data_IF_281570049910
#
_entry.id   IF_281570049910
#
_cell.length_a   1.000
_cell.length_b   1.000
_cell.length_c   1.000
_cell.angle_alpha   90.00
_cell.angle_beta   90.00
_cell.angle_gamma   90.00
#
_symmetry.space_group_name_H-M   'P 1'
#
loop_
_entity.id
_entity.type
_entity.pdbx_description
1 polymer ?
#
# COMPACT_ATOMS: atom_id res chain seq x y z
N UNK A 1 16.73 -25.62 -0.76
CA UNK A 1 15.97 -24.41 -1.61
C UNK A 1 15.06 -24.09 -0.52
N UNK A 2 15.09 -22.48 -0.07
CA UNK A 2 14.08 -22.16 0.50
C UNK A 2 12.93 -21.67 -0.52
N UNK A 3 11.30 -21.93 0.15
CA UNK A 3 10.44 -22.06 -0.42
C UNK A 3 10.75 -19.97 -0.49
N UNK A 4 10.03 -19.78 -2.03
CA UNK A 4 9.64 -18.31 -2.37
C UNK A 4 8.85 -17.91 -0.84
N UNK A 5 9.24 -16.21 -0.61
CA UNK A 5 8.25 -15.72 0.32
C UNK A 5 6.94 -15.60 -0.29
N UNK A 6 6.02 -15.90 0.72
CA UNK A 6 4.71 -16.12 0.46
C UNK A 6 3.80 -15.43 1.60
N UNK A 7 3.00 -14.49 0.95
CA UNK A 7 1.73 -13.83 1.87
C UNK A 7 1.00 -14.48 1.62
N UNK A 8 0.02 -15.02 2.82
CA UNK A 8 -1.34 -15.66 2.35
C UNK A 8 -2.29 -15.14 3.35
N UNK A 9 -3.53 -14.91 2.91
CA UNK A 9 -4.79 -14.16 3.75
C UNK A 9 -5.51 -14.86 3.07
N UNK A 10 -6.10 -15.62 4.78
CA UNK A 10 -7.81 -16.19 4.71
C UNK A 10 -8.59 -15.13 5.91
N UNK A 11 -10.01 -15.45 5.67
CA UNK A 11 -11.06 -15.21 6.55
C UNK A 11 -10.45 -13.91 7.56
N UNK A 12 -9.78 -12.97 6.84
CA UNK A 12 -9.72 -11.82 7.43
C UNK A 12 -10.50 -10.89 8.07
N UNK A 13 -10.63 -10.70 9.44
CA UNK A 13 -11.96 -9.41 9.68
C UNK A 13 -11.62 -8.92 10.60
N UNK A 14 -12.04 -7.46 10.47
CA UNK A 14 -12.23 -6.78 11.18
C UNK A 14 -12.81 -5.92 11.90
N UNK A 15 -13.52 -5.19 12.81
CA UNK A 15 -14.23 -4.31 13.62
C UNK A 15 -13.61 -3.88 14.77
N UNK A 16 -14.80 -2.63 14.85
CA UNK A 16 -14.18 -1.54 15.18
C UNK A 16 -15.67 -1.23 16.17
N UNK A 17 -15.65 -1.00 17.46
CA UNK A 17 -16.87 -0.43 18.35
C UNK A 17 -18.30 -1.80 18.15
N UNK A 18 -18.13 -3.11 17.63
CA UNK A 18 -19.17 -3.93 16.88
C UNK A 18 -19.35 -3.71 15.82
N UNK A 19 -18.89 -2.55 14.89
CA UNK A 19 -18.93 -2.23 13.25
C UNK A 19 -17.60 -3.05 12.56
N UNK A 20 -18.48 -4.05 11.98
CA UNK A 20 -17.98 -5.00 10.92
C UNK A 20 -17.04 -3.95 9.98
N UNK A 21 -15.81 -3.86 9.34
CA UNK A 21 -15.14 -2.92 8.41
C UNK A 21 -14.50 -4.08 7.25
N UNK A 22 -14.36 -5.02 7.76
CA UNK A 22 -13.34 -6.44 6.95
C UNK A 22 -14.61 -7.64 7.41
N UNK A 23 -15.00 -7.81 6.33
CA UNK A 23 -15.92 -9.56 6.73
C UNK A 23 -15.13 -10.67 5.58
N UNK A 24 -14.34 -11.60 5.91
CA UNK A 24 -13.97 -12.73 5.44
C UNK A 24 -12.98 -12.55 4.74
N UNK A 25 -12.39 -11.54 4.69
CA UNK A 25 -11.07 -10.90 3.43
C UNK A 25 -10.55 -12.07 3.09
N UNK A 26 -10.39 -12.86 2.03
CA UNK A 26 -9.24 -13.91 1.58
C UNK A 26 -9.03 -13.53 -0.02
N UNK A 27 -7.97 -13.73 0.09
CA UNK A 27 -6.64 -13.73 -1.54
C UNK A 27 -6.29 -14.71 -1.91
N UNK A 28 -6.11 -15.11 -2.77
CA UNK A 28 -4.85 -16.35 -3.58
C UNK A 28 -3.99 -15.62 -2.77
N UNK A 29 -3.13 -17.03 -2.74
CA UNK A 29 -1.56 -16.27 -2.44
C UNK A 29 -0.97 -15.59 -3.03
N UNK A 30 -0.19 -14.76 -2.60
CA UNK A 30 1.09 -13.37 -3.03
C UNK A 30 2.30 -13.76 -2.50
N UNK A 31 3.07 -13.33 -3.65
CA UNK A 31 4.48 -14.37 -4.04
C UNK A 31 5.72 -12.63 -3.86
N UNK A 32 6.40 -13.46 -3.59
CA UNK A 32 7.91 -12.51 -4.02
C UNK A 32 7.76 -11.74 -5.53
N UNK A 33 8.24 -11.10 -5.30
CA UNK A 33 8.21 -10.40 -6.59
C UNK A 33 6.96 -9.61 -7.24
N UNK A 34 5.76 -9.51 -6.80
CA UNK A 34 4.84 -9.19 -7.27
C UNK A 34 4.44 -7.83 -6.10
N UNK A 35 3.75 -6.56 -7.03
CA UNK A 35 2.94 -5.33 -6.65
C UNK A 35 2.05 -5.97 -7.00
N UNK A 36 1.13 -5.41 -5.64
CA UNK A 36 -0.27 -5.65 -5.49
C UNK A 36 -1.03 -4.24 -5.21
N UNK A 37 -1.77 -3.90 -6.46
CA UNK A 37 -2.95 -2.81 -6.46
C UNK A 37 -4.21 -3.25 -5.57
N UNK A 38 -3.85 -2.51 -4.01
CA UNK A 38 -5.80 -2.67 -3.43
C UNK A 38 -6.25 -1.17 -3.97
N UNK A 39 -7.35 -1.48 -4.73
CA UNK A 39 -8.60 -0.48 -5.54
C UNK A 39 -9.85 -1.13 -5.00
N UNK A 40 -10.86 0.28 -4.53
CA UNK A 40 -12.51 0.17 -4.15
C UNK A 40 -12.75 1.26 -4.19
N UNK A 41 -14.29 1.76 -3.43
CA UNK A 41 -14.79 2.74 -3.49
C UNK A 41 -14.51 3.51 -1.85
N UNK A 42 -14.26 4.61 -1.82
CA UNK A 42 -14.19 5.18 -0.06
C UNK A 42 -15.10 4.61 0.30
N UNK A 43 -14.49 4.39 1.57
CA UNK A 43 -14.84 3.29 2.75
C UNK A 43 -15.22 1.70 2.73
N UNK A 44 -14.76 0.98 1.78
CA UNK A 44 -14.16 -0.45 1.64
C UNK A 44 -13.52 -0.82 2.04
N UNK A 45 -12.60 -0.54 3.21
CA UNK A 45 -11.60 -0.92 3.72
C UNK A 45 -10.35 -1.25 3.64
N UNK A 46 -9.68 -0.89 2.68
CA UNK A 46 -8.55 -0.19 1.96
C UNK A 46 -7.42 -0.20 3.10
N UNK A 47 -7.57 0.73 3.52
CA UNK A 47 -6.65 1.12 4.73
C UNK A 47 -6.52 0.18 5.89
N UNK A 48 -7.65 0.17 6.46
CA UNK A 48 -8.22 -1.05 7.43
C UNK A 48 -7.71 -2.32 7.38
N UNK A 49 -7.56 -2.69 5.79
CA UNK A 49 -6.82 -4.24 5.49
C UNK A 49 -5.48 -4.31 5.88
N UNK A 50 -4.70 -2.85 5.04
CA UNK A 50 -3.18 -2.78 5.67
C UNK A 50 -3.27 -2.51 6.94
N UNK A 51 -3.36 -2.14 7.61
CA UNK A 51 -3.44 -1.92 9.20
C UNK A 51 -3.75 -2.92 10.07
N UNK A 52 -4.26 -4.10 9.46
CA UNK A 52 -4.99 -5.68 9.89
C UNK A 52 -3.36 -6.35 9.98
N UNK A 53 -3.10 -6.53 8.40
CA UNK A 53 -1.76 -6.98 7.72
C UNK A 53 -0.86 -6.64 9.14
N UNK A 54 -0.57 -5.16 8.61
CA UNK A 54 0.62 -4.39 9.75
C UNK A 54 0.39 -5.06 11.13
N UNK A 55 -0.67 -5.36 11.51
CA UNK A 55 -1.25 -5.84 13.17
C UNK A 55 -1.06 -4.27 14.01
N UNK A 56 -1.63 -3.34 13.51
CA UNK A 56 -2.19 -1.89 13.42
C UNK A 56 -3.32 -1.73 14.56
N UNK A 57 -4.48 -2.81 14.21
CA UNK A 57 -5.89 -3.25 14.71
C UNK A 57 -5.81 -4.66 14.78
N UNK A 58 -6.93 -4.69 15.68
CA UNK A 58 -7.20 -6.10 16.04
C UNK A 58 -7.79 -7.32 14.64
N UNK A 59 -7.43 -7.89 14.76
CA UNK A 59 -7.90 -8.86 13.55
C UNK A 59 -7.84 -10.35 13.80
N UNK A 60 -9.12 -10.83 13.51
CA UNK A 60 -9.06 -12.45 13.65
C UNK A 60 -9.13 -12.94 12.14
N UNK A 61 -8.66 -14.37 11.57
CA UNK A 61 -8.67 -15.18 11.09
C UNK A 61 -7.10 -15.76 10.60
N UNK A 62 -6.68 -15.81 9.46
CA UNK A 62 -5.44 -16.15 9.07
C UNK A 62 -4.50 -15.10 8.29
N UNK A 63 -3.29 -14.35 8.89
CA UNK A 63 -2.07 -13.86 8.22
C UNK A 63 -0.83 -14.44 8.21
N UNK A 64 -0.52 -15.23 7.12
CA UNK A 64 0.98 -15.86 7.16
C UNK A 64 1.80 -15.44 6.21
N UNK A 65 3.02 -14.61 6.82
CA UNK A 65 4.19 -14.15 6.00
C UNK A 65 5.33 -15.54 5.99
N UNK A 66 5.39 -16.46 4.73
CA UNK A 66 6.36 -17.43 5.02
C UNK A 66 5.85 -18.86 6.07
N UNK A 67 5.00 -18.56 6.39
CA UNK A 67 3.73 -20.01 7.23
C UNK A 67 3.76 -19.39 8.65
N UNK A 68 4.35 -18.31 8.78
CA UNK A 68 4.25 -17.52 10.20
C UNK A 68 3.24 -16.67 10.48
N UNK A 69 2.57 -16.73 11.25
CA UNK A 69 1.50 -16.06 11.92
C UNK A 69 1.23 -15.06 12.37
N UNK A 70 1.54 -14.08 11.40
CA UNK A 70 1.79 -12.10 11.21
C UNK A 70 0.74 -11.85 12.62
N UNK A 71 -0.80 -12.29 12.70
CA UNK A 71 -1.33 -11.62 13.99
C UNK A 71 -0.99 -11.84 15.43
N UNK A 72 0.10 -12.89 15.69
CA UNK A 72 0.85 -12.96 17.01
C UNK A 72 2.02 -12.95 16.95
N UNK A 73 2.48 -11.98 16.33
CA UNK A 73 4.09 -11.25 16.17
C UNK A 73 3.89 -10.12 17.07
N UNK A 74 5.18 -10.06 18.05
CA UNK A 74 5.37 -8.58 18.51
C UNK A 74 5.37 -7.66 17.77
N UNK A 75 5.41 -5.91 18.27
CA UNK A 75 5.50 -5.17 17.72
C UNK A 75 6.75 -5.07 17.06
N UNK A 76 8.20 -5.60 17.68
CA UNK A 76 9.45 -6.14 17.36
C UNK A 76 9.62 -6.90 15.86
N UNK A 77 9.13 -8.06 16.15
CA UNK A 77 8.83 -8.85 14.82
C UNK A 77 8.11 -8.35 13.80
N UNK A 78 6.95 -7.66 13.95
CA UNK A 78 6.63 -7.60 12.77
C UNK A 78 7.32 -6.34 12.14
N UNK A 79 7.96 -4.99 13.10
CA UNK A 79 8.47 -4.30 12.47
C UNK A 79 10.32 -4.45 11.54
N UNK A 80 10.52 -6.29 11.76
CA UNK A 80 11.20 -6.71 10.96
C UNK A 80 11.14 -7.24 9.79
N UNK A 81 9.72 -7.61 9.52
CA UNK A 81 9.05 -8.50 8.42
C UNK A 81 7.98 -7.29 7.64
N UNK A 82 7.59 -6.18 8.37
CA UNK A 82 6.89 -5.33 7.53
C UNK A 82 7.14 -3.73 7.73
N UNK A 83 7.36 -3.43 5.94
CA UNK A 83 7.54 -2.00 6.00
C UNK A 83 6.32 -1.46 5.72
N UNK A 84 5.29 -0.05 6.34
CA UNK A 84 3.84 0.48 6.77
C UNK A 84 4.00 1.70 6.44
N UNK A 85 3.64 2.23 5.61
CA UNK A 85 3.19 3.56 5.17
C UNK A 85 2.02 3.75 5.22
N UNK A 86 1.58 4.74 6.09
CA UNK A 86 0.29 5.49 6.71
C UNK A 86 -0.16 6.54 5.51
N UNK A 87 -1.29 6.37 5.57
CA UNK A 87 -1.91 7.51 3.95
C UNK A 87 -1.38 8.79 4.72
N UNK A 88 -1.38 9.66 6.15
CA UNK A 88 -0.59 10.85 6.63
C UNK A 88 0.56 10.23 8.09
N UNK A 89 1.37 11.49 7.40
CA UNK A 89 2.55 11.37 8.76
C UNK A 89 1.68 12.52 10.13
N UNK A 90 2.50 12.25 11.05
CA UNK A 90 1.74 13.24 12.11
C UNK A 90 1.94 14.89 11.36
N UNK A 91 1.31 15.93 11.86
CA UNK A 91 2.05 17.06 10.96
C UNK A 91 2.83 17.93 12.15
N UNK A 92 2.65 17.44 13.32
CA UNK A 92 4.03 18.19 14.61
C UNK A 92 4.99 17.46 14.64
N UNK A 93 5.71 16.57 13.88
CA UNK A 93 6.94 15.99 14.06
C UNK A 93 7.94 16.84 14.02
N UNK A 94 8.83 17.39 15.09
CA UNK A 94 9.97 18.20 14.93
C UNK A 94 11.23 17.27 13.95
N UNK A 95 10.90 15.78 13.81
CA UNK A 95 11.76 15.12 13.39
C UNK A 95 12.35 15.79 12.06
N UNK A 96 13.87 16.08 11.65
CA UNK A 96 14.55 15.50 10.78
C UNK A 96 13.66 14.43 9.74
N UNK A 97 14.26 14.67 8.46
CA UNK A 97 13.90 13.44 7.43
C UNK A 97 14.56 12.39 7.83
N UNK A 98 16.29 12.88 8.05
CA UNK A 98 16.93 11.75 8.33
C UNK A 98 16.71 11.06 9.78
N UNK A 99 16.32 12.27 10.94
CA UNK A 99 16.26 11.27 12.05
C UNK A 99 15.02 10.88 12.00
N UNK A 100 14.00 10.89 11.71
CA UNK A 100 12.63 10.10 11.47
C UNK A 100 13.18 8.63 10.67
N UNK A 101 13.99 8.21 9.61
CA UNK A 101 14.17 7.56 8.80
C UNK A 101 15.23 6.58 9.73
N UNK A 102 15.86 7.56 10.70
CA UNK A 102 16.61 6.50 11.25
C UNK A 102 16.02 5.90 12.43
N UNK A 103 14.91 7.07 13.02
CA UNK A 103 14.19 6.36 14.42
C UNK A 103 13.38 5.07 13.71
N UNK A 104 12.79 5.04 12.39
CA UNK A 104 12.17 3.71 11.45
C UNK A 104 12.71 2.55 11.34
N UNK A 105 14.03 2.81 10.91
CA UNK A 105 15.35 2.19 11.23
C UNK A 105 15.40 1.22 12.28
N UNK A 106 15.57 1.54 13.29
CA UNK A 106 16.30 1.22 14.45
C UNK A 106 14.93 1.09 15.66
N UNK A 107 13.74 1.10 15.98
CA UNK A 107 13.00 1.00 16.91
C UNK A 107 13.26 1.75 17.78
N UNK A 108 13.32 0.73 18.67
CA UNK A 108 13.44 1.10 20.54
C UNK A 108 15.15 0.92 20.61
N UNK A 109 16.36 0.55 19.47
CA UNK A 109 17.59 0.57 19.55
C UNK A 109 18.52 1.48 20.22
N UNK A 110 19.02 1.61 21.41
CA UNK A 110 20.10 2.51 21.99
C UNK A 110 20.82 2.67 20.65
N UNK A 111 21.28 4.32 20.72
CA UNK A 111 22.45 4.70 20.00
C UNK A 111 22.68 4.42 18.64
N UNK A 112 23.04 5.58 17.83
CA UNK A 112 23.06 5.47 16.41
C UNK A 112 24.09 4.65 15.82
N UNK A 113 24.19 4.07 14.89
CA UNK A 113 25.46 3.41 14.11
C UNK A 113 25.73 3.77 12.78
N UNK A 114 26.72 4.29 12.62
CA UNK A 114 27.71 4.66 11.49
C UNK A 114 26.79 4.52 10.68
N UNK A 115 26.69 2.72 10.34
CA UNK A 115 25.90 1.92 9.15
C UNK A 115 24.34 2.46 9.35
N UNK A 116 23.79 2.57 10.33
CA UNK A 116 22.42 3.05 10.19
C UNK A 116 22.33 4.51 9.35
N UNK A 117 23.43 5.75 9.96
CA UNK A 117 23.21 6.35 9.24
C UNK A 117 23.14 6.37 7.37
N UNK A 118 24.50 5.72 6.93
CA UNK A 118 24.86 5.24 5.68
C UNK A 118 23.44 4.88 5.25
N UNK A 119 22.60 3.61 5.72
CA UNK A 119 21.57 3.08 5.30
C UNK A 119 20.54 4.09 5.03
N UNK A 120 20.80 4.84 6.02
CA UNK A 120 19.12 5.98 6.25
C UNK A 120 19.37 6.76 5.02
N UNK A 121 20.59 7.40 4.69
CA UNK A 121 20.48 8.63 3.86
C UNK A 121 21.06 8.02 2.41
N UNK A 122 21.35 6.76 1.97
CA UNK A 122 21.02 6.10 0.64
C UNK A 122 19.55 5.85 0.53
N UNK A 123 18.74 5.53 1.18
CA UNK A 123 17.46 5.39 0.94
C UNK A 123 16.99 6.60 0.92
N UNK A 124 17.23 8.12 1.74
CA UNK A 124 17.09 9.63 1.21
C UNK A 124 17.14 10.08 0.20
N UNK A 125 18.54 9.59 -0.59
CA UNK A 125 19.02 9.73 -1.70
C UNK A 125 18.51 8.91 -3.01
N UNK A 126 18.37 7.69 -2.56
CA UNK A 126 17.58 7.08 -4.11
C UNK A 126 15.40 7.49 -4.13
N UNK A 127 15.19 7.98 -3.18
CA UNK A 127 13.66 9.03 -2.70
C UNK A 127 14.26 10.95 -3.68
N UNK A 128 15.47 10.87 -4.05
CA UNK A 128 15.38 11.95 -4.64
C UNK A 128 15.45 13.25 -3.51
N UNK A 129 15.06 13.18 -2.01
CA UNK A 129 15.21 13.88 -1.08
C UNK A 129 16.33 14.04 -0.52
N UNK A 130 17.74 14.16 -0.71
CA UNK A 130 18.86 13.98 -0.31
C UNK A 130 19.04 15.10 0.45
N UNK A 131 18.85 16.30 -0.27
CA UNK A 131 18.79 17.69 0.03
C UNK A 131 17.89 17.87 1.24
N UNK A 132 16.92 17.70 1.46
CA UNK A 132 15.69 17.54 2.14
C UNK A 132 16.24 16.50 3.70
N UNK A 133 17.16 16.06 4.10
CA UNK A 133 17.75 14.73 5.25
C UNK A 133 17.35 15.43 6.66
N UNK A 134 18.15 16.77 6.90
CA UNK A 134 18.23 17.65 7.54
C UNK A 134 17.06 18.86 7.72
N UNK A 135 15.90 18.88 7.03
CA UNK A 135 15.04 19.62 7.10
C UNK A 135 14.23 18.96 8.63
N UNK A 136 13.40 19.65 9.19
CA UNK A 136 12.12 18.99 9.76
C UNK A 136 11.17 18.50 8.90
N UNK A 137 10.27 17.52 9.40
CA UNK A 137 9.25 17.13 8.59
C UNK A 137 8.08 18.26 8.58
N UNK A 138 8.01 19.03 9.08
CA UNK A 138 6.40 20.03 9.57
C UNK A 138 6.94 21.08 8.59
N UNK A 139 7.89 21.13 7.95
CA UNK A 139 8.91 22.70 6.93
C UNK A 139 8.57 21.56 5.05
N UNK A 140 8.02 20.77 5.49
CA UNK A 140 7.78 19.78 3.82
C UNK A 140 6.92 20.01 3.25
N UNK A 141 6.78 20.63 1.93
CA UNK A 141 5.86 19.94 1.56
C UNK A 141 4.68 18.97 1.13
N UNK A 142 3.25 18.91 0.90
CA UNK A 142 2.90 17.34 1.35
C UNK A 142 3.43 16.33 0.52
N UNK A 143 4.41 16.53 -1.01
CA UNK A 143 4.72 15.43 -1.77
C UNK A 143 6.08 15.42 -1.26
N UNK A 144 6.85 16.18 -1.08
CA UNK A 144 8.06 15.89 0.19
C UNK A 144 7.68 15.04 1.57
N UNK A 145 6.91 14.81 1.71
CA UNK A 145 6.57 14.80 2.91
C UNK A 145 5.83 13.10 2.84
N UNK A 146 5.14 12.99 1.86
CA UNK A 146 5.14 11.97 1.19
C UNK A 146 6.34 10.78 0.82
N UNK A 147 7.66 11.49 0.33
CA UNK A 147 8.60 10.77 -0.23
C UNK A 147 9.28 10.58 1.31
N UNK A 148 9.40 11.39 2.33
CA UNK A 148 9.67 10.40 3.41
C UNK A 148 9.35 9.70 4.53
N UNK A 149 8.12 9.65 4.43
CA UNK A 149 7.37 8.68 4.99
C UNK A 149 7.63 7.15 4.23
N UNK A 150 7.61 7.02 2.63
CA UNK A 150 7.92 6.04 1.91
C UNK A 150 10.07 5.77 2.39
N UNK A 151 10.57 6.78 2.63
CA UNK A 151 11.90 6.34 3.29
C UNK A 151 11.74 5.61 4.71
N UNK A 152 10.61 6.39 5.43
CA UNK A 152 11.12 5.45 7.32
C UNK A 152 10.31 4.05 6.29
N UNK A 153 9.30 3.44 5.78
CA UNK A 153 8.05 2.37 5.30
C UNK A 153 9.54 1.63 4.56
N UNK A 154 10.09 2.21 4.12
CA UNK A 154 11.17 1.21 3.22
C UNK A 154 12.86 1.16 3.90
N UNK A 155 13.07 1.79 4.74
CA UNK A 155 14.26 1.50 4.99
C UNK A 155 15.17 0.21 5.89
N UNK A 156 14.32 -0.03 6.74
CA UNK A 156 14.89 -1.60 7.34
C UNK A 156 14.37 -3.09 6.24
N UNK A 157 14.43 -2.73 4.88
CA UNK A 157 14.24 -3.78 4.13
C UNK A 157 13.57 -4.89 4.03
N UNK A 158 12.32 -4.60 5.03
CA UNK A 158 11.14 -5.72 5.11
C UNK A 158 11.21 -6.47 3.78
N UNK A 159 10.34 -7.95 4.05
CA UNK A 159 10.21 -8.44 2.78
C UNK A 159 8.46 -8.15 2.40
N UNK A 160 7.77 -7.79 3.50
CA UNK A 160 6.34 -7.29 3.38
C UNK A 160 6.02 -5.78 3.41
N UNK A 161 6.00 -4.86 1.90
CA UNK A 161 5.73 -3.50 1.73
C UNK A 161 4.44 -3.19 1.67
N UNK A 162 4.23 -2.11 2.51
CA UNK A 162 2.22 -2.03 2.93
C UNK A 162 2.07 -0.50 2.58
N UNK A 163 1.45 -0.04 1.38
CA UNK A 163 1.59 1.51 0.94
C UNK A 163 0.31 2.09 1.31
N UNK A 164 -0.16 2.67 1.94
CA UNK A 164 -1.32 3.33 2.11
C UNK A 164 -1.73 4.50 1.71
N UNK A 165 -2.37 4.82 0.49
CA UNK A 165 -2.47 6.24 -0.95
C UNK A 165 -0.90 6.49 -1.01
N UNK A 166 -0.09 5.93 -1.35
CA UNK A 166 1.42 6.61 -1.53
C UNK A 166 1.52 7.54 -2.57
N UNK A 167 1.09 7.80 -3.52
CA UNK A 167 0.74 8.77 -4.37
C UNK A 167 -0.52 10.00 -4.45
N UNK A 168 -1.44 10.26 -3.31
CA UNK A 168 -2.34 11.07 -3.40
C UNK A 168 -1.41 12.45 -2.85
N UNK A 169 -2.34 13.43 -3.61
CA UNK A 169 -1.99 14.87 -3.89
C UNK A 169 -0.53 14.90 -4.31
N UNK A 170 0.40 13.96 -5.12
CA UNK A 170 1.29 14.52 -5.88
C UNK A 170 1.30 14.40 -7.42
N UNK A 171 2.31 14.95 -7.74
CA UNK A 171 2.57 15.79 -9.34
C UNK A 171 2.64 14.08 -9.77
N UNK A 172 2.50 14.02 -11.18
CA UNK A 172 2.82 13.56 -12.48
C UNK A 172 4.17 13.01 -11.86
N UNK A 173 5.45 13.23 -11.84
CA UNK A 173 6.89 13.35 -11.74
C UNK A 173 7.11 12.32 -10.09
N UNK A 174 6.58 12.99 -9.20
CA UNK A 174 6.62 12.31 -7.72
C UNK A 174 5.51 11.33 -7.88
N UNK A 175 4.87 10.94 -8.48
CA UNK A 175 3.84 9.76 -8.74
C UNK A 175 4.55 8.64 -9.36
N UNK A 176 5.27 8.73 -9.65
CA UNK A 176 5.81 7.66 -10.84
C UNK A 176 7.35 7.58 -10.02
N UNK A 177 8.06 8.72 -9.30
CA UNK A 177 9.25 7.96 -8.64
C UNK A 177 8.37 7.33 -7.28
N UNK A 178 7.63 7.36 -6.50
CA UNK A 178 6.83 6.62 -6.12
C UNK A 178 6.71 5.09 -6.28
N UNK A 179 6.26 5.38 -7.15
CA UNK A 179 5.38 3.80 -8.04
C UNK A 179 6.67 3.38 -8.38
N UNK A 180 7.59 3.71 -8.96
CA UNK A 180 8.88 3.29 -9.50
C UNK A 180 9.94 2.70 -8.65
N UNK A 181 10.03 3.12 -6.93
CA UNK A 181 10.10 2.76 -5.63
C UNK A 181 9.56 1.48 -5.60
N UNK A 182 8.21 1.90 -5.48
CA UNK A 182 7.31 0.55 -5.85
C UNK A 182 7.39 -1.27 -6.36
N UNK A 183 8.08 -0.79 -7.66
CA UNK A 183 8.17 -1.77 -8.29
C UNK A 183 9.43 -2.24 -7.98
N UNK A 184 10.90 -1.09 -8.02
CA UNK A 184 11.78 -1.93 -7.27
C UNK A 184 12.20 -2.73 -6.72
N UNK A 185 11.18 -2.46 -5.20
CA UNK A 185 11.45 -3.24 -4.50
C UNK A 185 10.68 -4.74 -4.32
N UNK A 186 9.55 -4.12 -5.73
CA UNK A 186 9.31 -5.85 -5.62
C UNK A 186 9.74 -6.54 -6.68
N UNK A 187 10.36 -6.32 -7.48
CA UNK A 187 11.87 -7.04 -8.69
C UNK A 187 12.88 -7.20 -7.38
N UNK A 188 13.46 -6.88 -6.56
CA UNK A 188 14.14 -7.20 -5.47
C UNK A 188 13.81 -8.33 -4.73
N UNK A 189 12.56 -8.78 -5.15
CA UNK A 189 12.11 -10.65 -4.32
C UNK A 189 10.85 -9.91 -3.19
N UNK A 190 10.43 -8.89 -2.89
CA UNK A 190 9.49 -8.14 -2.29
C UNK A 190 8.20 -8.53 -2.49
N UNK A 191 7.13 -8.45 -1.47
CA UNK A 191 5.83 -8.65 -1.87
C UNK A 191 5.37 -6.91 -1.79
N UNK A 192 4.63 -6.01 -2.13
CA UNK A 192 4.35 -4.97 -2.04
C UNK A 192 3.01 -4.89 -2.34
N UNK A 193 2.23 -4.02 -1.55
CA UNK A 193 0.68 -4.09 -1.48
C UNK A 193 0.58 -2.38 -1.18
N UNK A 194 -0.31 -2.09 -2.42
CA UNK A 194 -0.41 -0.47 -2.49
C UNK A 194 -1.64 0.38 -2.25
N UNK A 195 -2.25 0.79 -2.35
CA UNK A 195 -3.27 1.24 -1.90
C UNK A 195 -3.85 2.64 -3.29
N UNK A 196 -4.55 2.18 -4.05
CA UNK A 196 -4.59 3.43 -5.04
C UNK A 196 -5.79 3.25 -5.68
N UNK A 197 -6.21 4.83 -5.35
CA UNK A 197 -7.83 4.92 -6.22
C UNK A 197 -7.76 4.88 -7.52
N UNK A 198 -6.48 5.45 -8.99
CA UNK A 198 -6.42 5.47 -10.06
C UNK A 198 -6.45 3.90 -10.50
N UNK A 199 -7.68 3.68 -11.20
CA UNK A 199 -7.14 2.35 -12.07
C UNK A 199 -6.66 2.22 -12.56
N UNK A 200 -6.40 3.13 -13.39
CA UNK A 200 -5.52 3.29 -14.91
C UNK A 200 -4.07 3.58 -14.35
N UNK A 201 -3.02 4.04 -13.24
CA UNK A 201 -2.33 4.26 -12.74
C UNK A 201 -2.26 2.53 -12.04
N UNK A 202 -2.72 1.90 -11.23
CA UNK A 202 -3.16 0.66 -10.48
C UNK A 202 -2.41 -0.52 -11.66
N UNK A 203 -3.38 -0.14 -13.06
CA UNK A 203 -2.89 -0.92 -13.75
C UNK A 203 -1.69 -0.83 -14.58
N UNK A 204 -1.10 0.37 -14.57
CA UNK A 204 0.57 1.03 -15.58
C UNK A 204 1.17 -0.20 -14.57
N UNK A 205 1.29 -0.03 -13.14
CA UNK A 205 2.49 -0.57 -12.08
C UNK A 205 2.63 -2.01 -11.48
N UNK A 206 1.06 -2.82 -11.56
CA UNK A 206 0.70 -3.57 -10.09
C UNK A 206 0.74 -4.88 -11.43
N UNK A 207 1.24 -5.99 -10.81
CA UNK A 207 1.06 -7.44 -11.49
C UNK A 207 -0.39 -7.98 -11.29
N UNK A 208 -0.63 -7.74 -9.94
CA UNK A 208 -2.42 -8.03 -9.69
C UNK A 208 -3.07 -6.80 -9.05
N UNK A 209 -4.58 -7.06 -8.88
CA UNK A 209 -5.55 -5.85 -8.81
C UNK A 209 -6.56 -6.99 -7.85
N UNK A 210 -6.53 -6.19 -6.08
CA UNK A 210 -7.60 -6.72 -5.42
C UNK A 210 -8.26 -5.50 -5.12
N UNK A 211 -9.73 -6.01 -5.91
CA UNK A 211 -10.59 -4.68 -5.74
C UNK A 211 -11.76 -5.06 -4.25
N UNK A 212 -11.84 -4.33 -3.37
CA UNK A 212 -12.20 -4.51 -2.04
C UNK A 212 -14.00 -3.96 -2.54
N UNK A 213 -14.82 -3.77 -2.51
CA UNK A 213 -16.34 -3.83 -2.57
C UNK A 213 -16.81 -3.89 -1.14
N UNK A 214 -18.12 -3.53 -0.65
CA UNK A 214 -19.12 -4.18 0.82
C UNK A 214 -18.24 -4.63 1.49
N UNK A 215 -17.06 -4.63 2.18
CA UNK A 215 -16.32 -5.01 3.07
C UNK A 215 -15.41 -6.67 2.54
N UNK A 216 -15.58 -6.72 1.31
CA UNK A 216 -15.10 -8.26 0.59
C UNK A 216 -14.26 -8.01 -0.19
N UNK A 217 -13.34 -9.19 -0.81
CA UNK A 217 -13.00 -9.20 -2.14
C UNK A 217 -13.88 -9.27 -3.29
N UNK A 218 -14.10 -8.19 -3.97
CA UNK A 218 -14.92 -8.12 -5.29
C UNK A 218 -14.61 -9.02 -6.44
N UNK A 219 -13.52 -8.73 -6.31
CA UNK A 219 -12.18 -9.48 -7.76
C UNK A 219 -10.73 -9.21 -7.25
N UNK A 220 -10.06 -9.97 -7.75
CA UNK A 220 -8.49 -10.52 -7.48
C UNK A 220 -7.45 -10.96 -9.09
N UNK A 221 -6.98 -10.30 -9.99
CA UNK A 221 -6.56 -10.67 -10.97
C UNK A 221 -5.36 -9.97 -11.53
N UNK A 222 -5.48 -10.40 -12.91
CA UNK A 222 -4.19 -9.19 -13.88
C UNK A 222 -5.19 -8.29 -14.06
N UNK A 223 -4.67 -6.93 -14.35
CA UNK A 223 -5.50 -5.46 -14.36
C UNK A 223 -6.75 -5.87 -16.05
N UNK A 224 -6.13 -6.39 -16.76
CA UNK A 224 -6.58 -6.44 -17.95
C UNK A 224 -7.71 -7.43 -17.63
N UNK A 225 -8.08 -8.43 -16.69
CA UNK A 225 -8.83 -9.16 -16.81
C UNK A 225 -9.90 -8.58 -15.76
N UNK A 226 -9.56 -7.87 -14.71
CA UNK A 226 -10.34 -7.55 -13.60
C UNK A 226 -11.12 -5.87 -14.16
N UNK A 227 -10.40 -5.33 -14.50
CA UNK A 227 -10.66 -3.92 -15.05
C UNK A 227 -11.59 -4.66 -16.30
N UNK A 228 -12.94 -3.97 -15.84
CA UNK A 228 -13.80 -3.60 -17.10
C UNK A 228 -15.29 -3.14 -16.74
N UNK A 229 -15.70 -2.66 -18.29
CA UNK A 229 -17.01 -1.59 -18.39
C UNK A 229 -17.60 -1.92 -16.99
N UNK A 230 -18.02 -3.46 -16.74
CA UNK A 230 -19.24 -3.84 -15.71
C UNK A 230 -18.60 -3.71 -14.26
N UNK A 231 -17.31 -4.11 -14.02
CA UNK A 231 -17.06 -3.51 -12.97
C UNK A 231 -17.08 -2.08 -12.06
N UNK A 232 -16.86 -1.36 -13.45
CA UNK A 232 -17.00 0.30 -12.99
C UNK A 232 -18.07 0.51 -13.02
N UNK A 233 -19.26 0.04 -13.08
CA UNK A 233 -20.69 0.22 -13.23
C UNK A 233 -21.70 -0.16 -11.75
N UNK A 234 -20.59 -1.72 -11.48
CA UNK A 234 -21.14 -2.30 -10.45
C UNK A 234 -20.58 -2.10 -9.01
N UNK A 235 -19.22 -1.64 -9.21
CA UNK A 235 -18.36 -0.99 -7.87
C UNK A 235 -18.24 0.21 -7.69
N UNK A 236 -18.52 1.36 -8.75
CA UNK A 236 -18.32 2.76 -8.39
C UNK A 236 -19.58 3.35 -9.04
N UNK A 237 -20.60 2.34 -9.77
CA UNK A 237 -21.56 3.03 -9.59
C UNK A 237 -21.82 4.45 -11.21
N UNK A 238 -20.94 4.30 -12.45
CA UNK A 238 -20.41 4.94 -13.06
C UNK A 238 -20.58 4.25 -14.30
N UNK A 239 -20.81 5.05 -15.19
CA UNK A 239 -20.72 4.57 -16.57
C UNK A 239 -19.12 4.65 -17.42
N UNK A 240 -18.44 4.29 -17.65
CA UNK A 240 -17.30 3.98 -17.78
C UNK A 240 -16.58 3.20 -19.23
N UNK A 241 -15.78 3.67 -20.01
CA UNK A 241 -15.40 2.31 -21.13
C UNK A 241 -13.79 2.50 -20.76
N UNK A 242 -13.47 0.64 -20.85
CA UNK A 242 -12.46 0.50 -20.81
C UNK A 242 -12.09 0.44 -22.06
N UNK A 243 -10.73 1.05 -22.12
CA UNK A 243 -9.66 0.87 -23.54
C UNK A 243 -8.03 0.35 -23.12
N UNK A 244 -7.39 0.22 -24.53
CA UNK A 244 -6.40 -0.52 -23.80
C UNK A 244 -5.38 0.44 -24.53
N UNK A 245 -3.87 0.95 -24.07
CA UNK A 245 -2.83 1.23 -24.61
C UNK A 245 -2.21 0.55 -25.61
N UNK A 246 -0.95 0.50 -26.50
CA UNK A 246 -0.46 0.12 -27.17
C UNK A 246 0.52 -1.22 -26.45
N UNK A 247 0.93 -0.80 -25.20
CA UNK A 247 0.96 -1.67 -24.12
C UNK A 247 0.71 -3.00 -23.62
N UNK A 248 -0.99 -2.77 -24.48
CA UNK A 248 -2.24 -3.81 -23.84
C UNK A 248 -2.19 -3.97 -22.08
N UNK A 249 -2.22 -2.45 -21.29
CA UNK A 249 -2.52 -1.95 -20.17
C UNK A 249 -4.13 -1.45 -20.34
N UNK A 250 -4.72 -2.01 -19.43
CA UNK A 250 -6.45 -1.22 -19.49
C UNK A 250 -6.15 0.60 -18.98
N UNK A 251 -6.90 1.43 -19.53
CA UNK A 251 -7.44 2.87 -18.93
C UNK A 251 -8.58 2.98 -19.04
N UNK A 252 -9.04 3.95 -17.98
CA UNK A 252 -10.27 4.23 -17.56
C UNK A 252 -10.92 5.40 -18.25
N UNK A 253 -11.74 5.56 -19.43
CA UNK A 253 -12.74 6.52 -19.30
C UNK A 253 -13.81 6.66 -18.88
N UNK A 254 -13.98 7.85 -17.98
CA UNK A 254 -15.31 7.96 -17.22
C UNK A 254 -16.36 8.51 -17.79
N UNK A 255 -17.87 8.41 -18.30
CA UNK A 255 -18.63 8.98 -19.09
C UNK A 255 -19.72 10.20 -18.21
N UNK A 256 -19.96 9.54 -17.01
CA UNK A 256 -20.71 10.04 -16.50
C UNK A 256 -21.63 9.05 -15.08
N UNK A 257 -22.07 9.49 -14.68
CA UNK A 257 -22.67 8.08 -13.60
C UNK A 257 -23.68 7.43 -14.39
N UNK A 258 -23.89 6.28 -13.67
CA UNK A 258 -24.44 5.21 -13.95
C UNK A 258 -25.95 5.27 -13.85
N UNK A 259 -26.99 5.11 -14.93
CA UNK A 259 -28.56 5.65 -14.72
C UNK A 259 -28.78 4.76 -13.21
N UNK A 260 -29.84 5.38 -12.30
CA UNK A 260 -30.49 4.75 -11.39
C UNK A 260 -30.59 3.67 -11.63
N UNK A 261 -29.60 2.53 -11.22
CA UNK A 261 -30.20 1.33 -11.07
C UNK A 261 -30.61 1.37 -9.18
N UNK A 262 -31.25 1.13 -8.00
CA UNK A 262 -31.57 0.83 -6.97
C UNK A 262 -30.33 0.37 -5.83
N UNK A 263 -29.16 0.32 -6.71
CA UNK A 263 -27.99 -0.57 -5.59
C UNK A 263 -27.17 0.79 -5.14
N UNK A 264 -26.98 1.76 -5.93
CA UNK A 264 -26.14 2.91 -5.60
C UNK A 264 -26.01 3.73 -4.01
N UNK A 265 -27.30 3.45 -3.09
CA UNK A 265 -27.81 3.83 -1.83
C UNK A 265 -27.32 3.89 -1.06
N UNK A 266 -25.71 4.03 -0.48
CA UNK A 266 -25.30 4.03 0.36
C UNK A 266 -23.82 5.16 0.15
N UNK A 267 -23.94 6.32 0.28
CA UNK A 267 -22.84 7.10 0.21
C UNK A 267 -23.00 7.83 1.88
#
# INVERSE_FOLDING_TARGET
MSSPLTLQVRDLKVSYNGREVLNRISLPDLHAGELIALAGPNGAGKSTFLKAIAGLVHATGCVRLDGRDCLRWSASERAQHVGFMPQALPEDTRLTVLEATLAALRGNAAGVRRQDEIQALQVIDRLGIGELALRPLFELSGGQRQLAALAQAVVRGSPLVLLDEPVSALDLAHQWQVMNEARRLADEGRIVIVVLHDLTLAAQWANRIAILNERQVHSFGCPAEVISDQLLQEVWCVRARVRFCEQGRPYVLVDGPASQSRVCSTL
#
